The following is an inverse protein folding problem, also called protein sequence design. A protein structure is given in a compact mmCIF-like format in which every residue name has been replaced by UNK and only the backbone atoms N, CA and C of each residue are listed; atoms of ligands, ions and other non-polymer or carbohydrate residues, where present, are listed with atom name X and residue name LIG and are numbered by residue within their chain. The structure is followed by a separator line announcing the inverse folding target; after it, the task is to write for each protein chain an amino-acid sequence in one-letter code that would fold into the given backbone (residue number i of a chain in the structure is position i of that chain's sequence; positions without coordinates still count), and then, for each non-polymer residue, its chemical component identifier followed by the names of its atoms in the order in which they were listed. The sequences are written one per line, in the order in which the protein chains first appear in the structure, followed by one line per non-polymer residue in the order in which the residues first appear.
data_IF_333841582269
#
_entry.id   IF_333841582269
#
_cell.length_a   1.000
_cell.length_b   1.000
_cell.length_c   1.000
_cell.angle_alpha   90.00
_cell.angle_beta   90.00
_cell.angle_gamma   90.00
#
_symmetry.space_group_name_H-M   'P 1'
#
loop_
_entity.id
_entity.type
_entity.pdbx_description
1 polymer ?
#
# COMPACT_ATOMS: atom_id res chain seq x y z
N UNK A 1 -21.24 0.74 -32.25
CA UNK A 1 -20.86 1.94 -31.74
C UNK A 1 -21.31 3.02 -31.04
N UNK A 2 -22.71 3.53 -32.31
CA UNK A 2 -23.89 4.63 -30.93
C UNK A 2 -24.74 4.01 -30.33
N UNK A 3 -24.82 2.50 -30.18
CA UNK A 3 -26.08 1.59 -29.39
C UNK A 3 -25.38 1.67 -28.33
N UNK A 4 -23.93 0.86 -27.72
CA UNK A 4 -22.86 0.64 -27.03
C UNK A 4 -22.76 1.75 -25.83
N UNK A 5 -22.28 2.91 -26.31
CA UNK A 5 -22.31 4.22 -25.21
C UNK A 5 -23.60 4.56 -25.09
N UNK A 6 -25.04 4.27 -25.48
CA UNK A 6 -26.23 4.55 -24.68
C UNK A 6 -26.32 3.36 -23.93
N UNK A 7 -26.11 2.50 -24.34
CA UNK A 7 -26.30 1.14 -23.18
C UNK A 7 -25.42 1.72 -22.19
N UNK A 8 -23.92 2.00 -22.47
CA UNK A 8 -23.04 2.31 -21.03
C UNK A 8 -23.77 2.73 -20.18
N UNK A 9 -24.12 3.94 -21.02
CA UNK A 9 -24.95 5.50 -20.05
C UNK A 9 -26.14 5.05 -19.13
N UNK A 10 -27.16 4.05 -19.81
CA UNK A 10 -27.81 3.70 -19.37
C UNK A 10 -27.74 2.17 -18.19
N UNK A 11 -26.88 1.64 -18.67
CA UNK A 11 -26.54 1.10 -17.15
C UNK A 11 -25.98 1.78 -16.18
N UNK A 12 -24.84 2.35 -16.12
CA UNK A 12 -24.33 3.72 -15.20
C UNK A 12 -25.69 4.25 -14.64
N UNK A 13 -26.38 5.09 -15.04
CA UNK A 13 -27.80 5.43 -14.72
C UNK A 13 -28.49 4.29 -13.52
N UNK A 14 -28.73 3.34 -14.13
CA UNK A 14 -29.03 1.97 -13.12
C UNK A 14 -28.19 1.57 -12.14
N UNK A 15 -27.28 1.48 -12.31
CA UNK A 15 -25.80 1.20 -11.21
C UNK A 15 -25.97 2.15 -9.57
N UNK A 16 -26.72 3.59 -9.98
CA UNK A 16 -26.84 4.47 -8.93
C UNK A 16 -28.30 4.05 -8.62
N UNK A 17 -29.13 3.49 -8.94
CA UNK A 17 -30.45 2.73 -8.14
C UNK A 17 -30.43 1.25 -8.25
N UNK A 18 -29.23 1.21 -7.79
CA UNK A 18 -29.62 -0.93 -7.31
C UNK A 18 -29.19 -0.83 -6.44
N UNK A 19 -29.63 -2.29 -5.60
CA UNK A 19 -29.00 -2.54 -4.70
C UNK A 19 -27.55 -2.11 -4.26
N UNK A 20 -27.30 -1.69 -2.86
CA UNK A 20 -25.52 -1.67 -3.27
C UNK A 20 -25.01 -2.88 -3.27
N UNK A 21 -23.76 -3.06 -4.03
CA UNK A 21 -23.27 -4.70 -4.23
C UNK A 21 -22.70 -4.26 -2.53
N UNK A 22 -21.69 -5.59 -2.21
CA UNK A 22 -20.98 -5.64 -0.98
C UNK A 22 -19.71 -4.95 -1.61
N UNK A 23 -18.32 -5.47 -0.44
CA UNK A 23 -17.11 -5.09 -0.99
C UNK A 23 -16.23 -6.12 -2.06
N UNK A 24 -16.86 -7.86 -1.70
CA UNK A 24 -16.27 -8.00 -2.69
C UNK A 24 -16.14 -8.14 -4.01
N UNK A 25 -17.65 -7.97 -4.22
CA UNK A 25 -18.04 -7.17 -5.29
C UNK A 25 -17.99 -6.72 -6.05
N UNK A 26 -17.76 -5.37 -4.98
CA UNK A 26 -16.89 -3.86 -5.62
C UNK A 26 -15.58 -4.44 -6.27
N UNK A 27 -14.70 -5.51 -5.58
CA UNK A 27 -13.86 -6.04 -6.35
C UNK A 27 -13.55 -6.51 -7.49
N UNK A 28 -14.27 -7.00 -8.27
CA UNK A 28 -14.59 -7.52 -9.61
C UNK A 28 -14.90 -6.13 -10.46
N UNK A 29 -15.53 -5.30 -10.08
CA UNK A 29 -15.45 -4.13 -10.46
C UNK A 29 -13.92 -3.41 -10.91
N UNK A 30 -13.15 -3.56 -10.18
CA UNK A 30 -11.59 -3.47 -10.54
C UNK A 30 -11.17 -4.04 -10.96
N UNK A 31 -11.41 -5.31 -11.57
CA UNK A 31 -10.21 -6.20 -12.57
C UNK A 31 -10.37 -5.57 -14.52
N UNK A 32 -9.63 -6.07 -14.24
CA UNK A 32 -9.42 -5.74 -16.12
C UNK A 32 -10.68 -5.52 -16.82
N UNK A 33 -11.66 -6.38 -16.69
CA UNK A 33 -12.65 -6.55 -17.32
C UNK A 33 -13.49 -5.27 -17.58
N UNK A 34 -13.40 -4.59 -16.32
CA UNK A 34 -13.98 -3.26 -16.15
C UNK A 34 -13.02 -2.06 -16.14
N UNK A 35 -13.35 -1.36 -17.39
CA UNK A 35 -12.23 -0.30 -18.31
C UNK A 35 -13.05 1.07 -17.81
N UNK A 36 -14.32 0.83 -17.60
CA UNK A 36 -14.87 2.37 -17.46
C UNK A 36 -14.37 2.84 -15.85
N UNK A 37 -14.43 4.44 -16.53
CA UNK A 37 -13.67 5.02 -15.05
C UNK A 37 -14.84 5.43 -14.04
N UNK A 38 -16.12 5.68 -14.47
CA UNK A 38 -17.57 5.29 -13.69
C UNK A 38 -17.78 4.45 -12.75
N UNK A 39 -17.55 3.14 -14.12
CA UNK A 39 -17.66 1.92 -13.20
C UNK A 39 -16.79 1.67 -11.71
N UNK A 40 -15.34 2.30 -12.37
CA UNK A 40 -14.49 2.46 -10.76
C UNK A 40 -14.69 2.50 -10.08
N UNK A 41 -15.05 4.79 -10.69
CA UNK A 41 -15.30 5.11 -9.57
C UNK A 41 -16.72 4.76 -8.33
N UNK A 42 -17.26 3.82 -9.18
CA UNK A 42 -18.31 3.42 -8.28
C UNK A 42 -17.94 2.36 -7.30
N UNK A 43 -17.15 1.64 -7.63
CA UNK A 43 -16.98 0.50 -6.80
C UNK A 43 -15.99 0.91 -5.76
N UNK A 44 -14.96 2.31 -6.08
CA UNK A 44 -14.36 2.70 -4.78
C UNK A 44 -14.86 3.36 -3.93
N UNK A 45 -16.62 4.33 -4.36
CA UNK A 45 -17.56 4.43 -3.19
C UNK A 45 -18.10 3.41 -2.30
N UNK A 46 -18.22 2.38 -3.35
CA UNK A 46 -18.41 0.99 -2.30
C UNK A 46 -17.47 0.78 -1.19
N UNK A 47 -16.05 0.82 -1.32
CA UNK A 47 -14.86 0.58 -0.53
C UNK A 47 -14.64 1.61 0.28
N UNK A 48 -15.37 2.77 0.42
CA UNK A 48 -15.20 3.99 0.97
C UNK A 48 -16.12 3.23 2.65
N UNK A 49 -17.30 2.38 2.58
CA UNK A 49 -17.87 1.82 3.20
C UNK A 49 -17.27 0.99 4.11
N UNK A 50 -16.27 0.30 3.76
CA UNK A 50 -15.53 -0.74 4.75
C UNK A 50 -14.88 0.14 5.72
N UNK A 51 -14.79 -0.47 6.53
CA UNK A 51 -13.94 -0.03 8.28
C UNK A 51 -12.10 -0.41 7.43
N UNK A 52 -11.44 -0.47 8.68
CA UNK A 52 -9.57 -0.31 8.09
C UNK A 52 -9.19 -2.11 8.08
N UNK A 53 -10.26 -2.80 8.78
CA UNK A 53 -9.99 -4.19 9.02
C UNK A 53 -10.52 -5.23 8.05
N UNK A 54 -12.07 -4.58 7.21
CA UNK A 54 -12.04 -5.53 6.39
C UNK A 54 -11.39 -5.01 5.21
N UNK A 55 -10.88 -3.73 5.18
CA UNK A 55 -9.95 -2.97 4.25
C UNK A 55 -8.76 -3.71 3.93
N UNK A 56 -8.56 -4.03 5.10
CA UNK A 56 -6.31 -4.73 5.16
C UNK A 56 -7.33 -6.07 4.48
N UNK A 57 -8.15 -6.83 4.41
CA UNK A 57 -8.60 -8.02 4.39
C UNK A 57 -7.78 -8.25 2.71
N UNK A 58 -8.27 -6.93 1.76
CA UNK A 58 -8.56 -6.99 0.47
C UNK A 58 -7.36 -5.47 0.33
N UNK A 59 -6.59 -5.38 0.89
CA UNK A 59 -5.40 -4.83 0.43
C UNK A 59 -4.31 -5.11 -0.87
N UNK A 60 -4.30 -5.99 -0.92
CA UNK A 60 -2.94 -6.99 -1.57
C UNK A 60 -4.11 -6.82 -2.49
N UNK A 61 -5.28 -7.17 -3.19
CA UNK A 61 -6.16 -7.17 -4.47
C UNK A 61 -6.53 -5.67 -4.98
N UNK A 62 -6.36 -4.99 -3.70
CA UNK A 62 -7.13 -3.21 -4.55
C UNK A 62 -5.16 -2.94 -5.17
N UNK A 63 -4.04 -3.46 -4.06
CA UNK A 63 -2.73 -2.59 -5.02
C UNK A 63 -2.61 -3.53 -6.23
N UNK A 64 -3.00 -4.52 -6.30
CA UNK A 64 -2.80 -5.44 -7.23
C UNK A 64 -3.77 -4.64 -8.78
N UNK A 65 -5.20 -4.04 -7.90
CA UNK A 65 -5.88 -3.59 -9.26
C UNK A 65 -5.50 -2.13 -9.77
N UNK A 66 -4.37 -1.64 -9.03
CA UNK A 66 -3.81 0.01 -9.70
C UNK A 66 -3.24 -0.20 -11.00
N UNK A 67 -2.69 -1.57 -11.37
CA UNK A 67 -2.38 -1.98 -12.98
C UNK A 67 -3.46 -1.84 -13.87
N UNK A 68 -4.87 -2.09 -13.51
CA UNK A 68 -5.77 -2.05 -14.47
C UNK A 68 -6.45 -0.39 -14.35
N UNK A 69 -5.77 0.34 -13.66
CA UNK A 69 -6.26 1.92 -13.18
C UNK A 69 -6.11 2.74 -15.05
N UNK A 70 -7.14 3.30 -15.31
CA UNK A 70 -6.62 4.60 -16.91
C UNK A 70 -5.49 5.62 -16.39
N UNK A 71 -5.43 5.75 -15.28
CA UNK A 71 -4.65 7.08 -14.36
C UNK A 71 -3.20 6.62 -13.35
N UNK A 72 -2.38 7.48 -13.59
CA UNK A 72 -1.61 7.57 -12.48
C UNK A 72 -1.84 7.96 -11.12
N UNK A 73 -2.93 9.12 -10.96
CA UNK A 73 -3.54 9.55 -10.18
C UNK A 73 -5.26 9.12 -10.22
N UNK A 74 -5.69 7.50 -10.15
CA UNK A 74 -6.94 7.22 -10.31
C UNK A 74 -7.55 7.66 -8.82
N UNK A 75 -8.98 7.52 -8.66
CA UNK A 75 -9.93 6.90 -7.83
C UNK A 75 -9.29 6.27 -6.50
N UNK A 76 -8.97 4.93 -7.08
CA UNK A 76 -8.61 4.00 -6.63
C UNK A 76 -7.41 4.11 -5.74
N UNK A 77 -6.04 4.87 -6.56
CA UNK A 77 -4.97 5.37 -5.96
C UNK A 77 -5.18 6.50 -4.82
N UNK A 78 -6.00 7.27 -5.07
CA UNK A 78 -6.04 8.25 -4.08
C UNK A 78 -7.27 7.91 -2.76
N UNK A 79 -7.42 6.64 -3.17
CA UNK A 79 -8.78 6.63 -1.76
C UNK A 79 -7.91 5.45 -1.17
N UNK A 80 -6.49 4.92 -1.75
CA UNK A 80 -5.71 4.00 -0.65
C UNK A 80 -5.00 5.05 0.15
N UNK A 81 -4.51 6.13 -0.62
CA UNK A 81 -3.19 7.10 -0.20
C UNK A 81 -4.59 7.50 1.05
N UNK A 82 -5.80 8.07 0.99
CA UNK A 82 -6.16 8.86 1.87
C UNK A 82 -6.43 7.97 3.04
N UNK A 83 -6.92 6.71 2.56
CA UNK A 83 -6.87 5.50 4.20
C UNK A 83 -5.78 5.64 4.79
N UNK A 84 -4.86 5.24 3.80
CA UNK A 84 -3.21 5.24 4.69
C UNK A 84 -3.26 6.53 5.66
N UNK A 85 -3.80 7.76 5.15
CA UNK A 85 -2.95 9.04 6.12
C UNK A 85 -3.91 8.62 7.49
N UNK A 86 -4.86 7.81 7.43
CA UNK A 86 -5.55 7.66 9.29
C UNK A 86 -5.05 6.77 9.80
N UNK A 87 -4.43 5.82 8.80
CA UNK A 87 -4.24 4.36 9.39
C UNK A 87 -2.78 4.06 9.22
N UNK A 88 -1.85 3.82 10.03
CA UNK A 88 -0.44 3.44 9.90
C UNK A 88 -0.28 1.92 9.91
N UNK A 89 -1.21 1.38 10.06
CA UNK A 89 -0.98 -0.19 9.44
C UNK A 89 -1.14 -0.53 7.98
N UNK A 90 -1.97 0.20 7.86
CA UNK A 90 -2.56 0.40 6.32
C UNK A 90 -1.45 0.89 5.23
N UNK A 91 -0.93 1.99 5.96
CA UNK A 91 0.00 2.72 5.46
C UNK A 91 1.64 1.81 5.55
N UNK A 92 1.91 1.21 6.26
CA UNK A 92 2.68 0.35 6.51
C UNK A 92 2.67 -0.72 5.08
N UNK A 93 1.27 -1.49 5.50
CA UNK A 93 1.52 -2.47 4.26
C UNK A 93 0.89 -1.91 2.97
N UNK A 94 0.39 -0.63 2.45
CA UNK A 94 0.82 -0.02 1.27
C UNK A 94 1.76 0.32 0.84
N UNK A 95 2.88 0.61 1.71
CA UNK A 95 4.65 0.93 1.08
C UNK A 95 4.70 0.03 0.80
N UNK A 96 4.97 -1.32 1.69
CA UNK A 96 5.57 -2.18 1.37
C UNK A 96 5.11 -2.78 0.26
N UNK A 97 3.93 -3.34 -0.53
CA UNK A 97 3.18 -3.72 -1.05
C UNK A 97 3.75 -3.12 -2.67
N UNK A 98 3.57 -1.95 -2.39
CA UNK A 98 4.15 -0.81 -3.92
C UNK A 98 5.10 -1.01 -3.73
N UNK A 99 6.08 -1.22 -3.00
CA UNK A 99 7.72 -0.68 -3.30
C UNK A 99 8.28 -2.40 -3.61
N UNK A 100 7.20 -3.62 -3.43
CA UNK A 100 7.66 -4.49 -3.78
C UNK A 100 7.41 -4.79 -5.25
N UNK A 101 6.22 -4.12 -5.63
CA UNK A 101 5.86 -4.20 -7.13
C UNK A 101 6.55 -3.42 -8.21
N UNK A 102 7.24 -2.51 -7.35
CA UNK A 102 8.34 -1.98 -8.12
C UNK A 102 9.44 -2.72 -8.99
N UNK A 103 9.72 -4.00 -8.24
CA UNK A 103 10.48 -4.90 -9.19
C UNK A 103 10.00 -5.61 -10.54
N UNK A 104 8.56 -5.51 -11.09
CA UNK A 104 8.22 -5.60 -12.08
C UNK A 104 8.43 -4.27 -13.32
N UNK A 105 9.00 -4.58 -13.92
CA UNK A 105 9.17 -2.99 -14.71
C UNK A 105 8.07 -2.95 -16.02
N UNK A 106 7.20 -3.81 -16.12
CA UNK A 106 5.89 -3.41 -17.06
C UNK A 106 5.11 -2.63 -16.20
N UNK A 107 4.83 -2.68 -14.64
CA UNK A 107 4.07 -1.49 -14.10
C UNK A 107 4.98 -0.90 -13.04
N UNK A 108 5.98 -0.72 -12.71
CA UNK A 108 6.65 -0.08 -11.87
C UNK A 108 6.27 1.83 -12.06
N UNK A 109 6.21 2.09 -13.31
CA UNK A 109 5.74 3.13 -13.44
C UNK A 109 4.22 3.56 -12.22
N UNK A 110 3.49 3.03 -12.45
CA UNK A 110 2.14 3.04 -11.79
C UNK A 110 1.99 3.11 -10.25
N UNK A 111 3.03 2.29 -9.79
CA UNK A 111 3.04 1.97 -8.43
C UNK A 111 4.31 2.83 -7.77
N UNK A 112 5.02 3.16 -8.93
CA UNK A 112 6.01 4.25 -8.10
C UNK A 112 5.20 5.42 -8.01
N UNK A 113 4.30 6.52 -8.60
CA UNK A 113 3.22 7.15 -8.56
C UNK A 113 2.24 6.99 -7.41
N UNK A 114 2.15 5.85 -7.05
CA UNK A 114 1.15 5.90 -5.44
C UNK A 114 2.88 5.33 -4.21
N UNK A 115 3.22 5.26 -4.66
CA UNK A 115 4.27 5.69 -3.64
C UNK A 115 4.80 7.37 -3.56
N UNK A 116 4.76 7.75 -4.36
CA UNK A 116 5.21 8.93 -4.47
C UNK A 116 3.88 9.93 -3.65
N UNK A 117 2.79 9.68 -4.32
CA UNK A 117 1.74 10.44 -4.22
C UNK A 117 1.34 10.03 -2.00
N UNK A 118 1.40 8.64 -1.61
CA UNK A 118 1.46 8.51 -0.54
C UNK A 118 2.91 9.51 0.45
N UNK A 119 3.65 9.21 0.02
CA UNK A 119 5.14 9.69 0.79
C UNK A 119 4.83 11.42 0.46
N UNK A 120 4.60 11.89 -0.56
CA UNK A 120 3.93 13.54 -0.64
C UNK A 120 3.05 13.77 0.23
N UNK A 121 1.70 13.26 0.54
CA UNK A 121 0.82 13.22 1.13
C UNK A 121 0.80 13.58 2.99
N UNK A 122 2.29 12.28 3.50
CA UNK A 122 2.54 12.20 5.07
C UNK A 122 3.17 13.31 5.26
N UNK A 123 4.21 14.14 4.06
CA UNK A 123 5.21 14.80 4.14
C UNK A 123 4.43 16.31 4.77
N UNK A 124 3.34 15.87 3.26
CA UNK A 124 2.20 17.43 3.70
C UNK A 124 1.41 17.75 4.99
N UNK A 125 1.23 16.44 5.78
CA UNK A 125 0.56 16.64 7.06
C UNK A 125 1.38 17.12 8.31
N UNK A 126 2.72 16.92 7.69
CA UNK A 126 4.11 17.83 8.84
C UNK A 126 3.66 19.41 8.94
N UNK A 127 3.50 20.05 7.86
CA UNK A 127 3.52 21.43 7.11
C UNK A 127 2.19 22.13 7.62
N UNK A 128 0.81 21.34 8.25
CA UNK A 128 -0.29 22.17 8.27
C UNK A 128 -0.15 22.95 9.39
N UNK A 129 -1.20 24.10 9.40
CA UNK A 129 -1.24 25.48 10.59
C UNK A 129 -1.25 24.78 11.78
N UNK A 130 -1.26 23.25 12.15
CA UNK A 130 -1.63 23.18 13.35
C UNK A 130 -0.62 22.20 13.95
N UNK A 131 0.60 22.09 13.44
CA UNK A 131 1.83 21.67 14.19
C UNK A 131 2.01 20.68 14.68
N UNK A 132 1.30 19.64 13.94
CA UNK A 132 1.68 17.91 14.46
C UNK A 132 2.74 17.61 13.48
N UNK A 133 4.02 17.64 13.89
CA UNK A 133 5.32 17.27 13.31
C UNK A 133 5.15 15.66 13.37
N UNK A 134 3.56 15.17 13.24
CA UNK A 134 3.38 13.33 13.28
C UNK A 134 3.17 13.26 11.71
N UNK A 135 2.90 13.40 11.12
CA UNK A 135 3.08 13.21 9.38
C UNK A 135 4.63 12.70 8.83
N UNK A 136 5.37 13.43 9.18
CA UNK A 136 6.46 13.34 9.36
C UNK A 136 7.98 12.04 9.86
N UNK A 137 7.13 12.06 10.91
CA UNK A 137 7.82 11.16 11.76
C UNK A 137 7.44 9.87 11.55
N UNK A 138 5.90 10.07 11.29
CA UNK A 138 5.19 8.50 10.63
C UNK A 138 6.05 8.30 9.49
N UNK A 139 6.23 9.04 8.40
CA UNK A 139 7.07 8.39 7.36
C UNK A 139 8.21 7.89 7.84
N UNK A 140 8.48 8.80 8.27
CA UNK A 140 10.32 8.56 9.12
C UNK A 140 10.51 6.93 9.88
N UNK A 141 9.44 7.15 10.24
CA UNK A 141 9.19 5.60 10.96
C UNK A 141 8.99 4.16 9.77
N UNK A 142 7.64 4.85 8.63
CA UNK A 142 7.52 3.40 7.68
C UNK A 142 8.94 3.43 7.12
N UNK A 143 10.16 4.68 6.64
CA UNK A 143 11.25 4.22 5.80
C UNK A 143 12.47 3.32 7.22
N UNK A 144 12.16 3.52 8.40
CA UNK A 144 13.32 3.00 9.19
C UNK A 144 12.72 1.57 9.39
N UNK A 145 11.74 1.02 9.01
CA UNK A 145 10.99 -0.33 8.76
C UNK A 145 11.90 -0.56 7.67
N UNK A 146 12.32 -0.35 6.32
CA UNK A 146 12.58 -0.92 5.33
C UNK A 146 14.45 -0.67 5.95
N UNK A 147 15.24 -0.63 5.95
CA UNK A 147 16.28 -0.01 6.93
C UNK A 147 16.66 -1.34 7.90
N UNK A 148 15.79 -1.62 8.77
CA UNK A 148 15.74 -2.20 9.75
C UNK A 148 15.42 -3.98 9.20
N UNK A 149 14.47 -3.90 8.25
CA UNK A 149 14.24 -5.08 7.14
C UNK A 149 15.74 -5.25 6.39
N UNK A 150 16.16 -4.43 5.73
CA UNK A 150 17.27 -4.77 5.10
C UNK A 150 18.87 -5.19 5.98
N UNK A 151 18.92 -4.78 7.44
CA UNK A 151 19.82 -5.25 8.35
C UNK A 151 19.75 -6.59 8.37
N UNK A 152 18.49 -7.10 8.92
CA UNK A 152 18.05 -8.38 9.23
C UNK A 152 18.52 -9.08 7.91
N UNK A 153 17.92 -8.70 6.48
CA UNK A 153 18.64 -9.79 5.99
C UNK A 153 19.80 -10.08 5.39
N UNK A 154 20.29 -8.93 5.86
CA UNK A 154 21.86 -8.72 5.61
C UNK A 154 22.51 -9.99 6.88
N UNK A 155 22.02 -10.07 7.94
CA UNK A 155 22.43 -10.93 9.33
C UNK A 155 21.99 -11.97 8.77
N UNK A 156 20.89 -12.34 8.45
CA UNK A 156 20.88 -13.50 7.64
C UNK A 156 21.28 -14.27 6.52
N UNK A 157 21.66 -13.68 5.77
CA UNK A 157 22.19 -13.79 4.93
C UNK A 157 24.02 -14.64 5.34
N UNK A 158 24.59 -13.58 6.45
CA UNK A 158 25.98 -13.77 6.87
C UNK A 158 25.78 -15.24 8.40
N UNK A 159 24.91 -15.28 8.66
CA UNK A 159 24.60 -16.54 9.47
C UNK A 159 24.55 -17.68 8.28
N UNK A 160 23.40 -17.71 7.29
CA UNK A 160 23.57 -18.44 6.34
C UNK A 160 25.01 -19.05 5.94
N UNK A 161 25.70 -17.92 5.84
CA UNK A 161 27.16 -18.42 5.20
C UNK A 161 28.25 -18.92 6.54
N UNK A 162 27.45 -19.13 7.79
CA UNK A 162 28.77 -19.47 8.37
C UNK A 162 28.45 -21.07 8.25
N UNK A 163 29.73 -21.86 8.54
CA UNK A 163 30.57 -23.12 8.34
C UNK A 163 30.55 -23.65 9.54
N UNK A 164 29.64 -24.96 9.71
CA UNK A 164 29.91 -25.11 11.20
C UNK A 164 27.90 -25.72 11.78
N UNK A 165 28.26 -26.09 12.47
CA UNK A 165 26.85 -26.80 13.32
C UNK A 165 26.03 -25.62 14.00
N UNK A 166 24.42 -26.19 14.12
CA UNK A 166 23.85 -24.52 14.97
C UNK A 166 24.23 -24.27 16.02
N UNK A 167 24.84 -24.80 16.57
CA UNK A 167 25.39 -23.64 17.46
C UNK A 167 26.44 -22.65 17.12
N UNK A 168 27.54 -22.82 16.48
CA UNK A 168 28.21 -21.94 15.95
C UNK A 168 27.30 -20.52 14.86
N UNK A 169 26.53 -21.14 14.49
CA UNK A 169 25.21 -20.35 13.67
C UNK A 169 24.53 -19.18 14.85
N UNK A 170 23.82 -20.14 15.69
CA UNK A 170 23.02 -19.23 17.22
C UNK A 170 24.12 -18.56 17.70
N UNK A 171 25.31 -18.93 17.85
CA UNK A 171 26.49 -18.09 18.09
C UNK A 171 26.53 -16.55 17.68
N UNK A 172 26.59 -16.71 16.68
CA UNK A 172 26.97 -15.71 15.50
C UNK A 172 25.58 -14.44 15.17
N UNK A 173 24.49 -15.48 15.19
CA UNK A 173 22.91 -14.72 15.26
C UNK A 173 22.68 -13.79 16.70
N UNK A 174 23.29 -14.73 17.80
CA UNK A 174 23.22 -13.37 18.85
C UNK A 174 24.31 -12.16 18.77
N UNK A 175 25.42 -12.53 17.95
CA UNK A 175 26.69 -11.47 18.62
C UNK A 175 26.13 -10.66 16.83
N UNK A 176 25.74 -11.05 16.33
CA UNK A 176 24.94 -9.84 14.86
C UNK A 176 23.84 -9.04 15.83
N UNK A 177 22.94 -9.57 16.12
CA UNK A 177 21.47 -8.96 16.86
C UNK A 177 21.59 -8.33 17.75
N UNK A 178 22.89 -8.43 18.68
CA UNK A 178 23.00 -7.72 19.94
C UNK A 178 23.94 -6.06 19.92
N UNK A 179 24.79 -6.31 18.22
CA UNK A 179 24.80 -5.14 18.07
C UNK A 179 23.92 -4.03 17.11
N UNK A 180 22.79 -4.83 16.33
CA UNK A 180 21.64 -4.22 15.97
C UNK A 180 20.42 -3.69 17.07
N UNK A 181 20.50 -4.12 17.74
CA UNK A 181 19.51 -4.00 19.40
C UNK A 181 20.30 -2.88 19.87
N UNK A 182 21.69 -2.33 19.98
CA UNK A 182 22.34 -1.48 20.61
C UNK A 182 21.71 -0.32 20.01
N UNK A 183 22.10 -0.48 18.39
CA UNK A 183 21.11 0.58 18.18
C UNK A 183 19.95 1.24 18.25
N UNK A 184 19.28 -0.12 18.10
CA UNK A 184 17.72 0.01 18.06
C UNK A 184 17.43 0.93 19.63
N UNK A 185 18.17 0.61 20.83
CA UNK A 185 17.87 1.48 22.01
C UNK A 185 18.25 2.75 21.95
N UNK A 186 19.08 3.62 20.98
CA UNK A 186 18.62 5.31 20.41
C UNK A 186 17.32 5.48 19.96
N UNK A 187 16.33 4.57 19.64
CA UNK A 187 15.44 5.10 19.12
C UNK A 187 13.86 5.65 20.08
N UNK A 188 14.00 5.48 21.38
CA UNK A 188 13.64 6.46 22.17
C UNK A 188 14.11 7.88 22.24
N UNK A 189 13.80 8.96 21.97
CA UNK A 189 13.83 10.17 22.46
C UNK A 189 13.54 10.96 20.95
#
# INVERSE_FOLDING_TARGET
ARGDVQEAKQALEMMGRWEMIDVCDALELLSPVFESEEVRAYAVSVLERADDEELQCYLLQLVQALRFERSDKSCLCQFLVQRSLNNIELASFLRWYVAVELYDPAYAKRFYCTYEILEENMMKLAGGPNGEEDGFKLWQSLVRQTELTAQLCSIMRDVRNVRGNTQKKIEKLRQLLSGLLSELTYFES
#
